data_IF_157608663050
#
_entry.id   IF_157608663050
#
_cell.length_a   1.000
_cell.length_b   1.000
_cell.length_c   1.000
_cell.angle_alpha   90.00
_cell.angle_beta   90.00
_cell.angle_gamma   90.00
#
_symmetry.space_group_name_H-M   'P 1'
#
loop_
_entity.id
_entity.type
_entity.pdbx_description
1 polymer ?
#
# COMPACT_ATOMS: atom_id res chain seq x y z
N UNK A 1 7.41 9.06 21.91
CA UNK A 1 7.95 9.03 20.25
C UNK A 1 6.99 9.15 18.73
N UNK A 2 6.91 10.15 17.82
CA UNK A 2 6.52 10.21 17.22
C UNK A 2 5.62 8.48 16.54
N UNK A 3 4.93 8.17 15.73
CA UNK A 3 4.31 7.09 15.29
C UNK A 3 4.91 7.04 13.81
N UNK A 4 4.75 5.89 12.86
CA UNK A 4 5.08 5.96 11.62
C UNK A 4 4.18 5.96 11.09
N UNK A 5 3.52 5.89 9.88
CA UNK A 5 2.64 5.36 8.89
C UNK A 5 3.63 5.37 8.03
N UNK A 6 3.09 3.95 7.22
CA UNK A 6 4.34 3.14 6.12
C UNK A 6 3.09 3.15 4.92
N UNK A 7 2.98 3.83 3.98
CA UNK A 7 1.86 3.83 2.52
C UNK A 7 2.71 3.10 2.06
N UNK A 8 2.96 1.89 1.18
CA UNK A 8 3.52 0.98 0.10
C UNK A 8 1.63 1.09 -0.83
N UNK A 9 1.91 1.60 -1.68
CA UNK A 9 1.49 1.96 -3.07
C UNK A 9 2.23 1.21 -4.44
N UNK A 10 1.48 0.88 -5.50
CA UNK A 10 1.81 0.48 -6.62
C UNK A 10 0.65 -0.39 -7.40
N UNK A 11 1.06 -0.89 -8.66
CA UNK A 11 -0.10 -1.46 -9.43
C UNK A 11 0.17 -3.18 -8.75
N UNK A 12 -1.13 -3.50 -9.00
CA UNK A 12 -1.92 -4.73 -8.83
C UNK A 12 -1.12 -5.70 -9.35
N UNK A 13 -0.92 -6.65 -8.12
CA UNK A 13 0.22 -7.90 -8.25
C UNK A 13 1.70 -7.98 -8.09
N UNK A 14 2.21 -6.36 -7.62
CA UNK A 14 3.68 -5.97 -7.40
C UNK A 14 3.93 -6.61 -6.17
N UNK A 15 3.20 -6.93 -5.15
CA UNK A 15 3.76 -7.90 -4.13
C UNK A 15 3.13 -6.85 -2.78
N UNK A 16 2.47 -5.78 -2.79
CA UNK A 16 1.94 -4.73 -1.59
C UNK A 16 1.62 -5.19 -0.17
N UNK A 17 0.70 -6.47 -0.45
CA UNK A 17 -0.15 -7.47 0.32
C UNK A 17 1.03 -7.96 1.21
N UNK A 18 1.90 -8.55 0.17
CA UNK A 18 3.12 -9.76 1.35
C UNK A 18 4.14 -9.08 1.31
N UNK A 19 4.48 -8.12 1.03
CA UNK A 19 5.90 -7.12 1.91
C UNK A 19 5.47 -6.27 2.87
N UNK A 20 3.88 -5.42 3.22
CA UNK A 20 3.48 -4.89 4.16
C UNK A 20 3.31 -5.71 5.04
N UNK A 21 2.94 -7.37 5.02
CA UNK A 21 2.80 -8.38 6.34
C UNK A 21 4.44 -8.82 6.72
N UNK A 22 5.03 -8.66 5.46
CA UNK A 22 6.26 -8.70 6.29
C UNK A 22 7.39 -7.87 7.18
N UNK A 23 6.71 -6.64 6.32
CA UNK A 23 7.24 -5.21 7.56
C UNK A 23 6.47 -4.80 8.93
N UNK A 24 5.08 -5.57 8.67
CA UNK A 24 4.98 -5.66 9.86
C UNK A 24 5.26 -6.67 11.28
N UNK A 25 5.75 -7.56 10.58
CA UNK A 25 7.02 -8.83 11.86
C UNK A 25 8.22 -8.21 11.68
N UNK A 26 8.64 -7.18 11.46
CA UNK A 26 9.99 -6.41 11.43
C UNK A 26 10.34 -4.86 12.29
N UNK A 27 8.72 -4.23 12.42
CA UNK A 27 8.20 -3.15 13.31
C UNK A 27 7.30 -3.48 14.02
N UNK A 28 7.55 -3.33 15.30
CA UNK A 28 6.82 -4.03 16.30
C UNK A 28 6.74 -2.78 17.68
N UNK A 29 5.62 -2.28 17.61
CA UNK A 29 4.19 -2.92 17.47
C UNK A 29 3.64 -2.47 16.44
N UNK A 30 3.20 -2.84 15.91
CA UNK A 30 2.30 -2.14 14.24
C UNK A 30 0.69 -3.03 13.93
N UNK A 31 0.40 -2.77 13.26
CA UNK A 31 -0.69 -3.18 12.39
C UNK A 31 -0.96 -3.05 11.04
N UNK A 32 -1.59 -4.11 10.60
CA UNK A 32 -1.33 -3.96 8.95
C UNK A 32 -2.94 -3.43 8.36
N UNK A 33 -2.53 -2.29 7.63
CA UNK A 33 -4.23 -2.27 6.93
C UNK A 33 -4.01 -2.77 5.16
N UNK A 34 -4.85 -3.09 4.66
CA UNK A 34 -5.12 -3.20 3.25
C UNK A 34 -6.55 -2.45 2.51
N UNK A 35 -6.47 -1.37 2.03
CA UNK A 35 -7.51 -0.55 1.39
C UNK A 35 -8.15 -1.39 0.56
N UNK A 36 -8.49 -2.46 0.40
CA UNK A 36 -9.12 -3.78 -0.75
C UNK A 36 -9.84 -4.26 0.58
N UNK A 37 -10.04 -4.04 1.68
CA UNK A 37 -11.05 -4.84 2.51
C UNK A 37 -11.97 -4.07 2.39
N UNK A 38 -11.75 -2.32 2.48
CA UNK A 38 -13.19 -1.44 2.55
C UNK A 38 -13.89 -1.83 1.15
N UNK A 39 -13.72 -2.45 0.18
CA UNK A 39 -14.20 -2.93 -1.05
C UNK A 39 -14.72 -3.79 -0.94
N UNK A 40 -14.74 -4.74 -0.23
CA UNK A 40 -15.84 -5.86 0.22
C UNK A 40 -17.38 -5.70 0.59
N UNK A 41 -17.75 -4.96 -1.12
CA UNK A 41 -19.71 -5.08 -1.43
C UNK A 41 -20.12 -5.92 -2.30
N UNK A 42 -21.52 -6.11 -1.84
CA UNK A 42 -21.90 -7.52 -1.90
C UNK A 42 -23.20 -6.93 -2.37
N UNK A 43 -23.78 -6.13 -4.22
CA UNK A 43 -23.22 -6.66 -4.48
C UNK A 43 -21.72 -5.83 -5.33
N UNK A 44 -20.70 -5.87 -5.61
CA UNK A 44 -19.97 -5.46 -6.08
C UNK A 44 -20.13 -4.05 -6.95
N UNK A 45 -19.45 -2.88 -6.60
CA UNK A 45 -20.16 -1.76 -7.26
C UNK A 45 -19.48 -0.38 -7.06
N UNK A 46 -18.75 -0.14 -8.25
CA UNK A 46 -17.92 1.28 -8.37
C UNK A 46 -18.44 2.59 -8.65
N UNK A 47 -18.95 3.37 -7.57
CA UNK A 47 -19.86 4.44 -7.83
C UNK A 47 -19.24 5.59 -7.16
N UNK A 48 -19.63 6.97 -7.12
CA UNK A 48 -18.99 8.38 -6.65
C UNK A 48 -19.37 8.02 -5.13
N UNK A 49 -20.34 7.47 -4.64
CA UNK A 49 -21.03 7.36 -3.25
C UNK A 49 -19.93 6.03 -2.66
N UNK A 50 -20.04 4.55 -3.60
CA UNK A 50 -18.93 4.05 -2.96
C UNK A 50 -17.50 4.14 -2.71
N UNK A 51 -17.50 4.49 -3.29
CA UNK A 51 -15.65 5.59 -3.68
C UNK A 51 -15.71 6.30 -2.29
N UNK A 52 -16.60 7.10 -1.87
CA UNK A 52 -16.52 8.33 -1.04
C UNK A 52 -16.59 7.54 0.18
N UNK A 53 -17.84 6.56 0.43
CA UNK A 53 -17.67 5.60 1.82
C UNK A 53 -16.52 4.91 2.00
N UNK A 54 -15.82 4.18 0.84
CA UNK A 54 -14.39 3.49 1.11
C UNK A 54 -12.93 4.43 1.61
N UNK A 55 -13.15 5.55 0.87
CA UNK A 55 -12.48 6.22 1.68
C UNK A 55 -12.39 7.08 2.73
N UNK A 56 -13.57 7.29 3.36
CA UNK A 56 -14.09 7.70 4.38
C UNK A 56 -14.02 6.90 5.43
N UNK A 57 -14.06 5.32 5.30
CA UNK A 57 -13.67 3.84 5.97
C UNK A 57 -12.20 3.83 6.10
N UNK A 58 -11.24 3.92 5.00
CA UNK A 58 -9.88 3.93 5.19
C UNK A 58 -9.66 5.30 6.21
N UNK A 59 -9.68 6.62 5.95
CA UNK A 59 -9.31 7.44 6.99
C UNK A 59 -9.56 7.13 8.29
N UNK A 60 -10.67 6.52 8.87
CA UNK A 60 -11.57 6.11 9.96
C UNK A 60 -10.18 5.34 10.54
N UNK A 61 -10.06 4.40 9.99
CA UNK A 61 -9.53 3.30 10.17
C UNK A 61 -7.46 3.73 10.60
N UNK A 62 -7.33 4.47 9.63
CA UNK A 62 -6.23 4.89 9.74
C UNK A 62 -5.44 6.23 11.06
N UNK A 63 -6.80 6.58 10.89
CA UNK A 63 -6.87 7.66 12.28
C UNK A 63 -7.35 7.01 13.80
N UNK A 64 -7.96 5.90 13.62
CA UNK A 64 -8.17 5.13 14.82
C UNK A 64 -6.50 3.79 15.18
N UNK A 65 -5.95 3.55 14.03
CA UNK A 65 -4.80 2.74 14.49
C UNK A 65 -3.94 4.13 15.22
N UNK A 66 -3.64 4.79 14.28
CA UNK A 66 -2.85 6.31 14.80
C UNK A 66 -2.89 6.43 16.77
N UNK A 67 -4.16 6.69 17.03
CA UNK A 67 -4.69 7.00 18.07
C UNK A 67 -4.47 6.00 19.00
N UNK A 68 -4.31 4.62 18.42
CA UNK A 68 -4.04 3.49 19.18
C UNK A 68 -2.60 3.54 20.22
N UNK A 69 -2.66 4.09 21.36
CA UNK A 69 -1.51 3.68 22.62
C UNK A 69 -0.71 2.44 22.22
N UNK A 70 -0.66 1.62 21.92
CA UNK A 70 -0.10 0.04 21.74
C UNK A 70 0.70 0.00 20.42
N UNK A 71 0.29 0.74 19.16
CA UNK A 71 0.93 0.93 17.94
C UNK A 71 1.58 2.51 17.74
N UNK A 72 3.12 1.58 17.58
CA UNK A 72 4.11 2.76 17.14
C UNK A 72 4.01 2.64 14.89
N UNK A 73 4.28 2.37 14.90
CA UNK A 73 3.86 1.66 13.49
C UNK A 73 2.49 1.36 12.21
N UNK A 74 2.00 2.09 11.59
CA UNK A 74 1.13 1.46 10.82
C UNK A 74 1.28 1.65 9.22
N UNK A 75 0.90 0.07 8.91
CA UNK A 75 1.35 -0.33 7.56
C UNK A 75 0.41 -0.52 6.33
N UNK A 76 0.37 0.94 5.54
CA UNK A 76 -1.19 0.77 4.99
C UNK A 76 -0.63 0.58 3.61
N UNK A 77 -1.49 -0.84 2.68
CA UNK A 77 -0.95 -1.08 1.49
C UNK A 77 -2.29 -0.64 0.87
N UNK A 78 -2.12 -0.02 -0.46
CA UNK A 78 -3.24 0.09 -1.26
C UNK A 78 -2.79 0.28 -2.83
N UNK A 79 -3.65 0.81 -3.71
CA UNK A 79 -3.33 0.88 -5.17
C UNK A 79 -2.72 2.53 -5.28
N UNK A 80 -3.30 3.05 -5.13
CA UNK A 80 -3.33 4.69 -5.14
C UNK A 80 -2.69 5.53 -6.53
N UNK A 81 -3.58 5.32 -7.38
CA UNK A 81 -2.85 5.79 -8.54
C UNK A 81 -2.84 7.19 -8.77
N UNK A 82 -3.97 7.96 -8.50
CA UNK A 82 -3.74 9.09 -8.40
C UNK A 82 -3.03 9.73 -6.71
N UNK A 83 -2.40 10.89 -7.24
CA UNK A 83 -1.54 12.04 -6.63
C UNK A 83 -2.58 12.25 -5.71
N UNK A 84 -3.81 12.88 -6.34
CA UNK A 84 -5.13 13.63 -5.39
C UNK A 84 -5.90 12.82 -4.38
N UNK A 85 -6.12 11.34 -5.01
CA UNK A 85 -6.31 10.48 -3.99
C UNK A 85 -5.63 9.90 -2.79
N UNK A 86 -4.35 9.73 -3.20
CA UNK A 86 -3.51 9.43 -1.71
C UNK A 86 -3.37 10.96 -0.91
N UNK A 87 -3.08 12.21 -1.31
CA UNK A 87 -3.47 13.75 -0.91
C UNK A 87 -4.79 13.36 0.18
N UNK A 88 -5.80 13.63 -0.35
CA UNK A 88 -6.83 13.14 -0.04
C UNK A 88 -7.18 12.63 1.20
N UNK A 89 -6.58 11.14 1.27
CA UNK A 89 -6.18 10.06 1.99
C UNK A 89 -5.54 10.38 3.41
N UNK A 90 -4.44 10.89 2.87
CA UNK A 90 -3.81 11.21 4.07
C UNK A 90 -3.45 12.57 4.85
N UNK A 91 -4.74 13.31 4.62
CA UNK A 91 -5.02 14.99 4.86
C UNK A 91 -4.98 14.94 5.93
N UNK A 92 -4.17 15.46 6.95
CA UNK A 92 -4.06 15.56 8.29
C UNK A 92 -3.94 14.89 9.24
N UNK A 93 -3.07 13.61 8.49
CA UNK A 93 -2.31 12.46 9.63
C UNK A 93 -1.40 12.79 9.29
N UNK A 94 -0.49 13.96 9.11
CA UNK A 94 0.72 14.37 9.54
C UNK A 94 0.81 14.76 10.95
N UNK A 95 -0.05 15.32 11.71
CA UNK A 95 -0.05 16.00 12.44
C UNK A 95 -0.16 14.79 13.74
N UNK A 96 -0.27 13.29 13.37
CA UNK A 96 -0.11 12.31 14.20
C UNK A 96 0.94 11.17 13.79
N UNK A 97 1.01 11.28 12.74
CA UNK A 97 2.55 10.07 12.35
C UNK A 97 2.89 10.92 10.90
N UNK A 98 4.43 10.55 11.53
CA UNK A 98 5.52 10.79 10.37
C UNK A 98 4.98 9.79 9.07
N UNK A 99 4.89 10.56 7.81
CA UNK A 99 4.79 9.58 6.73
C UNK A 99 5.58 9.59 5.57
N UNK A 100 5.70 7.87 6.02
CA UNK A 100 6.60 7.26 4.57
C UNK A 100 6.00 6.74 3.62
N UNK A 101 6.08 7.14 2.25
CA UNK A 101 5.21 6.99 1.08
C UNK A 101 6.15 6.03 -0.24
N UNK A 102 5.90 4.80 -0.50
CA UNK A 102 7.06 4.51 -1.06
C UNK A 102 6.21 3.22 -2.15
N UNK A 103 6.25 3.56 -3.12
CA UNK A 103 5.62 3.03 -4.36
C UNK A 103 6.73 1.63 -4.42
N UNK A 104 6.08 0.40 -4.86
CA UNK A 104 6.68 -0.75 -5.00
C UNK A 104 6.53 -0.66 -6.91
N UNK A 105 7.48 -0.88 -7.43
CA UNK A 105 7.35 -0.98 -8.99
C UNK A 105 8.28 -2.66 -9.25
N UNK A 106 7.55 -2.83 -10.47
CA UNK A 106 8.30 -4.17 -11.33
C UNK A 106 8.30 -3.66 -12.66
N UNK A 107 9.50 -4.83 -13.25
CA UNK A 107 9.23 -4.84 -14.70
C UNK A 107 7.81 -5.42 -14.90
N UNK A 108 7.63 -4.82 -16.41
CA UNK A 108 6.15 -5.38 -17.32
C UNK A 108 6.37 -7.27 -17.07
N UNK A 109 7.59 -7.65 -17.73
CA UNK A 109 7.77 -9.27 -17.61
C UNK A 109 7.02 -9.88 -16.22
N UNK A 110 7.95 -9.09 -14.97
CA UNK A 110 7.72 -9.72 -13.94
C UNK A 110 6.06 -9.45 -13.12
N UNK A 111 5.68 -8.58 -13.70
CA UNK A 111 4.57 -8.09 -13.34
C UNK A 111 3.46 -9.24 -13.81
N UNK A 112 3.41 -9.17 -15.23
CA UNK A 112 2.96 -9.84 -15.95
C UNK A 112 2.99 -11.51 -15.32
N UNK A 113 4.19 -12.07 -15.04
CA UNK A 113 3.96 -13.37 -14.89
C UNK A 113 3.41 -13.50 -13.94
N UNK A 114 3.63 -12.75 -12.42
CA UNK A 114 2.76 -12.60 -11.32
C UNK A 114 1.30 -12.48 -11.39
N UNK A 115 0.48 -11.68 -12.01
CA UNK A 115 -0.58 -11.32 -12.41
C UNK A 115 -1.23 -13.00 -13.26
N UNK A 116 -0.43 -13.15 -14.00
CA UNK A 116 -0.67 -14.60 -14.97
C UNK A 116 -0.95 -15.50 -13.76
N UNK A 117 0.21 -15.62 -13.08
CA UNK A 117 0.11 -17.02 -12.07
C UNK A 117 -1.25 -16.60 -11.45
N UNK A 118 -1.37 -15.69 -10.46
CA UNK A 118 -2.50 -15.44 -10.16
C UNK A 118 -3.77 -15.32 -10.77
N UNK A 119 -3.92 -15.48 -12.05
CA UNK A 119 -5.50 -15.52 -12.56
C UNK A 119 -5.66 -17.19 -12.97
N UNK A 120 -4.11 -17.70 -13.55
CA UNK A 120 -4.35 -19.19 -13.52
C UNK A 120 -4.78 -19.85 -12.16
N UNK A 121 -4.77 -19.44 -10.92
CA UNK A 121 -5.00 -19.76 -9.21
C UNK A 121 -6.46 -19.48 -9.30
N UNK A 122 -7.13 -18.24 -10.31
CA UNK A 122 -8.70 -18.09 -9.98
C UNK A 122 -8.53 -16.89 -8.44
N UNK A 123 -7.40 -16.22 -8.56
CA UNK A 123 -7.26 -15.21 -7.52
C UNK A 123 -7.69 -14.16 -7.76
N UNK A 124 -7.92 -13.80 -9.22
CA UNK A 124 -7.78 -12.97 -9.99
C UNK A 124 -8.78 -12.93 -11.04
N UNK A 125 -9.78 -11.60 -12.24
CA UNK A 125 -9.83 -11.47 -12.89
C UNK A 125 -9.14 -11.68 -14.13
N UNK A 126 -9.95 -12.00 -15.53
CA UNK A 126 -8.91 -12.13 -16.37
C UNK A 126 -8.22 -10.79 -17.30
N UNK A 127 -9.11 -10.15 -16.79
CA UNK A 127 -8.72 -8.40 -17.21
C UNK A 127 -7.80 -7.73 -16.46
N UNK A 128 -7.60 -8.71 -15.46
CA UNK A 128 -6.36 -8.07 -14.30
C UNK A 128 -5.22 -7.58 -14.75
N UNK A 129 -4.82 -8.44 -15.75
CA UNK A 129 -3.46 -8.28 -16.62
C UNK A 129 -3.57 -6.80 -17.40
N UNK A 130 -4.60 -6.79 -18.27
CA UNK A 130 -4.13 -5.17 -18.91
C UNK A 130 -4.23 -4.36 -17.97
N UNK A 131 -5.30 -4.77 -16.87
CA UNK A 131 -5.19 -2.96 -15.93
C UNK A 131 -3.87 -2.81 -14.92
N UNK A 132 -3.57 -4.11 -15.08
CA UNK A 132 -2.32 -3.61 -13.68
C UNK A 132 -0.93 -3.19 -14.63
N UNK A 133 -1.17 -3.77 -16.37
CA UNK A 133 0.15 -2.59 -16.93
C UNK A 133 -0.55 -1.65 -17.22
N UNK A 134 -1.51 -1.04 -17.64
CA UNK A 134 -2.53 0.08 -18.03
C UNK A 134 -2.19 0.66 -16.47
N UNK A 135 -2.10 0.60 -15.55
CA UNK A 135 -1.80 1.48 -14.33
C UNK A 135 -0.81 1.89 -13.87
N UNK A 136 0.45 0.90 -14.30
CA UNK A 136 2.03 1.21 -14.19
C UNK A 136 1.99 2.38 -14.33
N UNK A 137 1.70 3.03 -15.55
CA UNK A 137 2.05 4.69 -15.96
C UNK A 137 1.57 5.77 -14.80
N UNK A 138 0.69 5.28 -13.99
CA UNK A 138 0.77 6.18 -12.98
C UNK A 138 1.55 6.66 -11.82
N UNK A 139 2.38 6.25 -11.55
CA UNK A 139 3.30 5.95 -10.75
C UNK A 139 4.72 6.73 -10.58
N UNK A 140 5.27 6.64 -11.86
CA UNK A 140 6.69 7.80 -12.76
C UNK A 140 5.75 9.11 -11.81
N UNK A 141 6.47 9.93 -10.70
CA UNK A 141 6.00 11.34 -10.90
C UNK A 141 5.49 11.29 -9.80
N UNK A 142 4.81 10.62 -9.34
CA UNK A 142 3.99 10.74 -7.77
C UNK A 142 5.67 11.10 -6.88
N UNK A 143 5.40 11.59 -5.63
CA UNK A 143 6.33 12.67 -4.53
C UNK A 143 6.50 11.13 -3.89
N UNK A 144 6.98 9.86 -4.38
CA UNK A 144 7.47 8.69 -3.60
C UNK A 144 8.59 8.53 -3.69
N UNK A 145 8.87 7.41 -2.22
CA UNK A 145 10.30 6.60 -2.93
C UNK A 145 9.88 5.39 -2.96
N UNK A 146 11.05 4.96 -4.96
CA UNK A 146 10.48 3.86 -5.57
C UNK A 146 11.23 2.77 -5.05
N UNK A 147 11.05 1.66 -5.09
CA UNK A 147 11.13 0.31 -4.47
C UNK A 147 11.28 -0.54 -5.27
N UNK A 148 12.22 -0.95 -6.28
CA UNK A 148 11.91 -2.53 -7.24
C UNK A 148 11.83 -3.64 -6.77
N UNK A 149 10.73 -4.57 -7.26
CA UNK A 149 10.66 -5.90 -6.76
C UNK A 149 11.20 -6.89 -7.30
N UNK A 150 11.73 -6.59 -8.20
CA UNK A 150 12.01 -7.39 -9.56
C UNK A 150 13.55 -8.07 -8.80
N UNK A 151 13.20 -9.33 -9.04
CA UNK A 151 14.59 -10.36 -8.11
C UNK A 151 14.72 -10.14 -6.53
N UNK A 152 13.40 -9.30 -6.31
CA UNK A 152 13.79 -9.26 -4.46
C UNK A 152 12.40 -10.65 -4.13
N UNK A 153 13.08 -10.89 -2.61
CA UNK A 153 11.79 -11.27 -1.94
C UNK A 153 11.26 -10.54 -0.79
N UNK A 154 9.99 -10.78 -0.81
CA UNK A 154 9.09 -10.00 0.06
C UNK A 154 9.93 -9.73 1.55
N UNK A 155 10.31 -10.54 1.62
CA UNK A 155 11.39 -10.47 3.14
C UNK A 155 12.86 -9.31 3.15
N UNK A 156 13.46 -9.26 1.74
CA UNK A 156 14.46 -8.51 1.43
C UNK A 156 13.60 -7.04 0.93
N UNK A 157 12.53 -7.04 0.72
CA UNK A 157 11.97 -5.59 0.39
C UNK A 157 11.80 -4.98 1.81
N UNK A 158 10.95 -6.05 2.65
CA UNK A 158 10.82 -5.41 4.10
C UNK A 158 12.11 -4.97 4.99
N UNK A 159 13.13 -5.84 4.72
CA UNK A 159 14.10 -5.74 5.56
C UNK A 159 14.50 -4.16 5.15
N UNK A 160 14.67 -3.94 3.69
CA UNK A 160 15.47 -2.15 3.42
C UNK A 160 14.22 -1.67 3.73
N UNK A 161 13.27 -1.45 3.59
CA UNK A 161 12.03 -0.46 4.56
C UNK A 161 11.99 -0.37 5.82
N UNK A 162 11.96 -1.37 6.60
CA UNK A 162 12.38 -1.42 8.16
C UNK A 162 13.84 -0.34 8.23
N UNK A 163 15.12 -0.80 7.63
CA UNK A 163 15.79 0.20 7.87
C UNK A 163 15.50 1.59 7.26
N UNK A 164 15.01 2.11 6.52
CA UNK A 164 14.30 3.20 6.08
C UNK A 164 13.45 4.51 7.08
N UNK A 165 12.72 3.37 7.25
CA UNK A 165 12.51 3.71 8.56
C UNK A 165 12.77 4.18 10.00
N UNK A 166 13.66 3.25 10.62
CA UNK A 166 14.53 3.65 11.65
C UNK A 166 15.66 4.42 11.43
N UNK A 167 15.90 4.79 9.88
CA UNK A 167 17.15 5.55 10.03
C UNK A 167 16.55 7.04 10.15
N UNK A 168 15.38 7.09 9.59
CA UNK A 168 14.66 8.15 9.65
C UNK A 168 14.01 8.99 10.62
N UNK A 169 13.77 7.99 11.68
CA UNK A 169 13.64 8.22 13.21
C UNK A 169 14.51 8.76 13.66
N UNK A 170 16.00 8.45 13.59
CA UNK A 170 16.77 9.02 14.03
C UNK A 170 17.27 10.62 13.86
N UNK A 171 16.96 10.95 12.64
CA UNK A 171 17.39 12.24 12.04
C UNK A 171 16.36 13.32 12.51
#
# INVERSE_FOLDING_TARGET
MMKTLIVLNGPMGVGKTTAGKELCRRLTPSIFLDGDWCWDLHPFSVTDATKALVMDNIRALLRRDLDCAEVDYVVFVWVLQQEETAAALLDGLDEKARILRITLDASDESLSRRVQKDIAAGLRAPDSLERSLAYQRFYPGQGTLHLSTDGRSPAELADEIAGLVRNRAES
#
